data_IF_847860705671
#
_entry.id   IF_847860705671
#
_cell.length_a   1.000
_cell.length_b   1.000
_cell.length_c   1.000
_cell.angle_alpha   90.00
_cell.angle_beta   90.00
_cell.angle_gamma   90.00
#
_symmetry.space_group_name_H-M   'P 1'
#
loop_
_entity.id
_entity.type
_entity.pdbx_description
1 polymer ?
#
# COMPACT_ATOMS: atom_id res chain seq x y z
N UNK A 1 -19.15 7.17 -7.81
CA UNK A 1 -18.04 6.13 -7.69
C UNK A 1 -17.25 6.99 -6.76
N UNK A 2 -16.28 6.13 -5.81
CA UNK A 2 -15.23 6.41 -5.27
C UNK A 2 -14.46 5.62 -5.59
N UNK A 3 -12.93 6.51 -5.65
CA UNK A 3 -11.17 5.34 -5.75
C UNK A 3 -10.90 5.99 -4.57
N UNK A 4 -9.92 4.82 -4.20
CA UNK A 4 -8.95 5.07 -3.07
C UNK A 4 -7.86 4.54 -3.59
N UNK A 5 -6.65 5.29 -3.71
CA UNK A 5 -5.36 4.86 -4.03
C UNK A 5 -4.66 4.82 -2.19
N UNK A 6 -4.18 3.45 -2.39
CA UNK A 6 -3.01 2.94 -1.66
C UNK A 6 -1.85 2.91 -1.75
N UNK A 7 -1.24 3.31 -0.89
CA UNK A 7 0.47 3.29 -0.51
C UNK A 7 0.85 2.55 1.09
N UNK A 8 1.55 1.60 0.79
CA UNK A 8 2.02 0.80 1.57
C UNK A 8 3.61 0.64 1.87
N UNK A 9 4.02 1.14 3.71
CA UNK A 9 5.11 0.96 4.05
C UNK A 9 5.06 -0.55 4.77
N UNK A 10 6.73 -0.98 4.40
CA UNK A 10 6.51 -2.50 5.18
C UNK A 10 8.08 -2.80 5.22
N UNK A 11 8.52 -3.71 6.51
CA UNK A 11 9.65 -4.19 6.91
C UNK A 11 10.00 -5.54 6.16
N UNK A 12 10.74 -5.93 5.60
CA UNK A 12 11.31 -7.46 5.36
C UNK A 12 11.70 -8.03 6.69
N UNK A 13 10.68 -8.96 7.03
CA UNK A 13 11.24 -9.78 8.09
C UNK A 13 10.79 -11.13 8.07
N UNK A 14 11.57 -12.17 8.19
CA UNK A 14 11.51 -13.51 8.29
C UNK A 14 10.45 -13.78 9.40
N UNK A 15 9.45 -14.80 8.85
CA UNK A 15 8.32 -15.05 9.53
C UNK A 15 9.05 -16.88 9.62
N UNK A 16 9.23 -17.03 11.16
CA UNK A 16 9.64 -18.65 11.40
C UNK A 16 8.06 -19.16 11.54
N UNK A 17 7.17 -19.24 10.68
CA UNK A 17 5.62 -19.76 10.98
C UNK A 17 5.72 -20.14 9.24
N UNK A 18 5.73 -19.58 8.86
CA UNK A 18 6.11 -19.57 7.15
C UNK A 18 7.04 -19.84 6.53
N UNK A 19 8.23 -19.65 7.21
CA UNK A 19 9.81 -20.19 6.67
C UNK A 19 9.64 -19.82 5.81
N UNK A 20 9.55 -18.02 5.59
CA UNK A 20 10.20 -17.43 4.30
C UNK A 20 9.78 -15.54 4.94
N UNK A 21 10.93 -14.83 4.19
CA UNK A 21 10.77 -13.50 4.11
C UNK A 21 9.35 -13.05 3.71
N UNK A 22 8.78 -12.22 4.38
CA UNK A 22 7.60 -11.46 4.56
C UNK A 22 7.46 -9.91 4.54
N UNK A 23 6.69 -9.25 3.35
CA UNK A 23 7.13 -7.79 3.73
C UNK A 23 5.89 -7.49 4.47
N UNK A 24 6.33 -7.41 5.78
CA UNK A 24 5.20 -7.05 6.88
C UNK A 24 5.04 -5.52 6.96
N UNK A 25 3.39 -5.42 6.82
CA UNK A 25 3.45 -3.76 6.73
C UNK A 25 3.20 -3.18 8.18
N UNK A 26 3.87 -2.11 7.58
CA UNK A 26 4.41 -0.92 9.34
C UNK A 26 3.81 0.06 8.77
N UNK A 27 2.61 0.67 7.82
CA UNK A 27 1.83 1.77 7.97
C UNK A 27 0.78 1.72 6.46
N UNK A 28 -0.64 1.98 6.76
CA UNK A 28 -1.10 2.03 5.34
C UNK A 28 -1.56 3.19 5.41
N UNK A 29 -1.37 3.69 3.92
CA UNK A 29 -1.70 5.18 4.11
C UNK A 29 -2.72 5.19 2.32
N UNK A 30 -3.75 6.53 2.31
CA UNK A 30 -4.23 5.82 1.83
C UNK A 30 -5.09 7.47 1.26
N UNK A 31 -5.30 7.39 0.04
CA UNK A 31 -6.33 8.91 -0.20
C UNK A 31 -7.24 8.61 -1.03
N UNK A 32 -8.73 8.97 -0.53
CA UNK A 32 -9.93 8.67 -1.07
C UNK A 32 -10.33 9.87 -2.09
N UNK A 33 -10.61 9.44 -3.43
CA UNK A 33 -11.27 10.78 -4.30
C UNK A 33 -12.67 10.17 -4.64
N UNK A 34 -13.43 11.25 -5.01
CA UNK A 34 -14.93 11.48 -5.41
C UNK A 34 -14.92 10.77 -6.60
N UNK A 35 -16.51 11.00 -8.00
CA UNK A 35 -16.02 10.67 -8.73
C UNK A 35 -15.81 11.73 -9.55
N UNK A 36 -15.45 13.11 -9.07
CA UNK A 36 -15.32 14.08 -10.41
C UNK A 36 -13.50 14.36 -9.58
N UNK A 37 -13.07 13.29 -8.70
CA UNK A 37 -11.69 12.78 -8.80
C UNK A 37 -10.79 14.03 -7.91
N UNK A 38 -12.22 14.59 -6.67
CA UNK A 38 -11.86 15.51 -5.85
C UNK A 38 -11.22 14.53 -4.71
N UNK A 39 -10.27 15.01 -4.33
CA UNK A 39 -9.70 14.36 -2.48
C UNK A 39 -11.17 14.84 -1.44
N UNK A 40 -11.34 13.98 -1.43
CA UNK A 40 -12.56 14.17 -0.36
C UNK A 40 -12.53 13.34 1.19
N UNK A 41 -11.36 12.22 1.45
CA UNK A 41 -11.03 11.79 2.59
C UNK A 41 -9.25 11.12 2.63
N UNK A 42 -8.64 10.99 3.78
CA UNK A 42 -7.42 10.42 4.17
C UNK A 42 -7.57 9.64 4.74
N UNK A 43 -6.35 8.84 4.51
CA UNK A 43 -6.28 7.54 5.83
C UNK A 43 -5.18 7.36 5.99
N UNK A 44 -4.27 7.21 7.39
CA UNK A 44 -3.09 6.66 7.94
C UNK A 44 -3.42 6.24 9.17
N UNK A 45 -3.09 4.83 9.17
CA UNK A 45 -2.55 3.79 10.16
C UNK A 45 -1.29 3.53 10.14
N UNK A 46 -0.13 3.77 11.40
CA UNK A 46 0.51 3.33 11.97
C UNK A 46 0.26 1.44 12.39
N UNK A 47 0.88 0.77 12.00
CA UNK A 47 0.50 -1.31 12.53
C UNK A 47 1.94 -1.72 13.18
N UNK A 48 1.19 -2.17 14.25
CA UNK A 48 2.45 -2.99 14.63
C UNK A 48 2.64 -3.99 14.37
N UNK A 49 4.17 -3.74 14.20
CA UNK A 49 4.80 -5.62 13.47
C UNK A 49 4.17 -6.61 14.73
N UNK A 50 4.67 -7.86 14.10
CA UNK A 50 4.43 -9.17 15.40
C UNK A 50 5.36 -10.40 14.49
N UNK A 51 5.66 -10.31 13.06
CA UNK A 51 7.01 -10.89 12.82
C UNK A 51 8.43 -10.43 12.99
N UNK A 52 8.96 -9.17 12.67
CA UNK A 52 9.97 -8.25 12.56
C UNK A 52 10.00 -7.82 13.72
N UNK A 53 11.18 -8.01 14.77
CA UNK A 53 11.26 -7.42 16.19
C UNK A 53 11.69 -6.12 16.31
N UNK A 54 12.48 -5.56 14.91
CA UNK A 54 12.65 -4.15 14.39
C UNK A 54 13.05 -3.97 13.30
N UNK A 55 12.80 -2.46 12.87
CA UNK A 55 12.56 -1.94 11.24
C UNK A 55 13.98 -1.71 11.14
N UNK A 56 14.60 -2.24 9.70
CA UNK A 56 15.71 -2.35 9.08
C UNK A 56 16.49 -0.75 8.75
N UNK A 57 18.07 -0.47 8.77
CA UNK A 57 17.71 0.68 8.40
C UNK A 57 17.57 1.59 7.52
N UNK A 58 17.28 0.88 6.22
CA UNK A 58 16.59 1.51 4.88
C UNK A 58 15.28 1.32 5.11
N UNK A 59 14.27 0.94 5.57
CA UNK A 59 12.58 1.41 6.50
C UNK A 59 12.93 2.46 6.94
N UNK A 60 13.66 2.51 8.00
CA UNK A 60 13.53 3.90 8.99
C UNK A 60 14.30 5.05 8.50
N UNK A 61 15.36 5.41 7.37
CA UNK A 61 15.57 5.95 6.61
C UNK A 61 14.71 6.41 5.23
N UNK A 62 13.59 5.57 4.69
CA UNK A 62 13.25 6.38 3.65
C UNK A 62 11.91 6.56 4.48
N UNK A 63 10.98 5.58 5.29
CA UNK A 63 9.57 5.98 5.66
C UNK A 63 9.59 7.02 7.27
N UNK A 64 11.12 7.47 7.60
CA UNK A 64 10.99 8.28 8.63
C UNK A 64 10.36 7.29 9.79
N UNK A 65 9.68 6.04 9.68
CA UNK A 65 8.97 5.64 11.14
C UNK A 65 10.50 5.11 12.03
N UNK A 66 9.66 4.84 13.25
CA UNK A 66 10.21 4.80 14.33
C UNK A 66 9.95 3.29 15.08
N UNK A 67 10.90 2.60 15.63
CA UNK A 67 10.45 1.27 16.55
C UNK A 67 9.56 2.35 17.73
N UNK A 68 9.95 3.07 18.41
CA UNK A 68 8.95 3.72 19.65
C UNK A 68 7.73 4.48 18.66
N UNK A 69 7.71 4.88 17.75
CA UNK A 69 6.09 5.27 16.92
C UNK A 69 5.64 4.05 16.78
N UNK A 70 6.09 2.79 16.42
CA UNK A 70 4.91 1.74 16.10
C UNK A 70 4.78 0.81 16.91
N UNK A 71 5.38 1.16 18.25
CA UNK A 71 5.23 0.31 19.47
C UNK A 71 4.41 1.58 20.24
N UNK A 72 3.87 2.80 20.42
CA UNK A 72 2.98 3.49 21.17
C UNK A 72 1.86 4.24 20.90
N UNK A 73 1.95 4.04 18.76
CA UNK A 73 0.64 4.61 18.08
C UNK A 73 0.21 3.62 16.98
N UNK A 74 1.32 2.59 17.06
CA UNK A 74 0.89 1.17 16.09
C UNK A 74 -0.07 0.61 16.51
N UNK A 75 -1.38 -0.18 15.84
CA UNK A 75 -2.28 -0.70 16.31
C UNK A 75 -2.07 -2.18 15.39
N UNK A 76 -3.19 -3.10 16.00
CA UNK A 76 -2.75 -4.67 15.53
C UNK A 76 -3.67 -4.66 14.14
N UNK A 77 -2.70 -5.53 13.39
CA UNK A 77 -2.95 -5.62 11.81
C UNK A 77 -4.34 -5.71 11.46
N UNK A 78 -5.16 -6.41 12.34
CA UNK A 78 -6.66 -6.89 12.38
C UNK A 78 -7.40 -5.36 12.19
N UNK A 79 -6.99 -4.37 13.68
CA UNK A 79 -7.42 -3.50 13.65
C UNK A 79 -7.53 -2.47 12.80
N UNK A 80 -5.98 -2.52 11.95
CA UNK A 80 -5.87 -1.27 10.88
C UNK A 80 -6.42 -1.64 9.95
N UNK A 81 -6.60 -3.03 8.88
CA UNK A 81 -7.42 -3.87 8.05
C UNK A 81 -8.94 -3.35 8.04
N UNK A 82 -9.65 -3.63 9.46
CA UNK A 82 -10.85 -3.32 9.76
C UNK A 82 -11.54 -1.96 9.65
N UNK A 83 -10.72 -1.08 10.03
CA UNK A 83 -10.83 0.19 9.68
C UNK A 83 -10.41 0.69 8.30
N UNK A 84 -9.85 0.17 7.57
CA UNK A 84 -9.46 0.67 5.91
C UNK A 84 -10.57 0.15 5.11
N UNK A 85 -11.17 -0.88 5.73
CA UNK A 85 -12.28 -1.90 4.69
C UNK A 85 -13.39 -0.82 5.14
N UNK A 86 -13.40 -0.21 6.15
CA UNK A 86 -14.46 0.58 6.37
C UNK A 86 -14.50 2.31 5.87
N UNK A 87 -13.22 2.38 5.56
CA UNK A 87 -12.31 3.53 4.58
C UNK A 87 -12.88 3.13 3.38
N UNK A 88 -12.22 2.22 2.97
CA UNK A 88 -12.51 1.73 1.72
C UNK A 88 -13.87 1.76 0.88
N UNK A 89 -15.32 1.18 1.83
CA UNK A 89 -16.58 0.76 1.76
C UNK A 89 -16.60 -0.18 -0.05
N UNK A 90 -17.26 0.62 -0.88
CA UNK A 90 -17.55 0.21 -2.29
C UNK A 90 -15.98 0.41 -3.46
N UNK A 91 -15.60 1.59 -2.75
CA UNK A 91 -14.91 2.25 -3.86
C UNK A 91 -13.91 1.12 -4.62
N UNK A 92 -13.16 1.69 -5.37
CA UNK A 92 -12.26 1.34 -6.39
C UNK A 92 -10.45 1.22 -5.58
N UNK A 93 -10.20 -0.07 -5.45
CA UNK A 93 -8.79 0.02 -5.29
C UNK A 93 -7.90 0.75 -5.66
N UNK A 94 -7.10 1.44 -5.71
CA UNK A 94 -6.31 1.45 -6.45
C UNK A 94 -4.61 1.29 -6.04
N UNK A 95 -3.87 0.93 -6.55
CA UNK A 95 -2.04 0.87 -6.03
C UNK A 95 -1.54 1.14 -7.33
N UNK A 96 -0.08 1.83 -7.42
CA UNK A 96 0.26 2.09 -8.41
C UNK A 96 0.88 1.06 -9.53
N UNK A 97 1.44 -0.17 -8.31
CA UNK A 97 1.89 -1.40 -8.85
C UNK A 97 1.14 -2.56 -8.23
N UNK A 98 1.10 -4.15 -8.30
CA UNK A 98 0.71 -5.14 -7.78
C UNK A 98 1.30 -5.41 -6.51
N UNK A 99 2.52 -4.61 -5.97
CA UNK A 99 3.48 -4.52 -5.12
C UNK A 99 2.71 -5.25 -3.91
N UNK A 100 1.95 -3.59 -3.21
CA UNK A 100 1.08 -3.74 -2.36
C UNK A 100 -0.06 -4.07 -2.09
N UNK A 101 -0.92 -4.50 -3.08
CA UNK A 101 -2.04 -5.70 -3.26
C UNK A 101 -1.08 -6.95 -2.78
N UNK A 102 -0.06 -7.39 -3.17
CA UNK A 102 0.25 -8.37 -2.94
C UNK A 102 1.04 -8.39 -1.38
N UNK A 103 1.70 -7.44 -0.95
CA UNK A 103 1.82 -7.24 0.30
C UNK A 103 0.24 -7.20 1.56
N UNK A 104 -0.79 -6.88 0.71
CA UNK A 104 -1.72 -6.70 1.55
C UNK A 104 -2.56 -8.24 1.91
N UNK A 105 -2.73 -9.04 0.75
CA UNK A 105 -3.46 -10.18 1.19
C UNK A 105 -1.88 -11.56 1.82
N UNK A 106 -0.77 -11.17 1.51
CA UNK A 106 0.62 -11.84 2.17
C UNK A 106 0.25 -11.22 3.39
N UNK A 107 0.07 -10.66 4.23
CA UNK A 107 -0.31 -10.03 5.85
C UNK A 107 -1.70 -10.22 6.16
N UNK A 108 -2.78 -10.29 5.38
CA UNK A 108 -3.68 -10.84 5.59
C UNK A 108 -4.10 -12.16 5.89
N UNK A 109 -3.64 -12.88 4.66
CA UNK A 109 -3.36 -14.89 4.96
C UNK A 109 -2.82 -14.96 6.22
N UNK A 110 -1.23 -14.02 6.30
CA UNK A 110 -0.89 -14.34 7.44
C UNK A 110 -1.60 -14.49 9.16
N UNK A 111 -2.20 -13.36 9.00
CA UNK A 111 -3.24 -12.93 10.84
C UNK A 111 -4.62 -14.11 10.39
N UNK A 112 -5.12 -14.11 9.49
CA UNK A 112 -6.38 -14.71 9.19
C UNK A 112 -6.18 -16.32 8.69
N UNK A 113 -5.47 -16.95 8.00
CA UNK A 113 -5.21 -17.78 7.48
C UNK A 113 -6.17 -17.98 6.05
N UNK A 114 -6.69 -16.55 6.00
CA UNK A 114 -7.21 -16.38 3.78
C UNK A 114 -6.64 -15.85 3.32
N UNK A 115 -6.66 -16.04 1.98
CA UNK A 115 -5.87 -15.95 1.12
C UNK A 115 -6.20 -14.51 0.26
N UNK A 116 -7.78 -14.81 0.13
CA UNK A 116 -9.03 -13.72 -0.93
C UNK A 116 -9.26 -12.54 0.70
N UNK A 117 -8.96 -11.30 0.35
CA UNK A 117 -9.81 -10.34 0.49
C UNK A 117 -11.20 -9.84 1.03
N UNK A 118 -12.06 -10.11 1.74
CA UNK A 118 -13.58 -10.18 1.64
C UNK A 118 -14.02 -8.67 1.33
N UNK A 119 -13.54 -7.70 1.36
CA UNK A 119 -14.03 -6.37 1.76
C UNK A 119 -13.44 -5.84 -0.26
N UNK A 120 -12.71 -6.45 -0.53
CA UNK A 120 -11.76 -6.30 -1.83
C UNK A 120 -13.04 -6.26 -3.44
N UNK A 121 -13.53 -5.29 -3.45
CA UNK A 121 -14.39 -6.22 -4.95
C UNK A 121 -14.27 -5.82 -6.06
N UNK A 122 -13.25 -4.26 -6.34
CA UNK A 122 -12.89 -3.32 -7.28
C UNK A 122 -11.47 -3.29 -7.11
N UNK A 123 -10.43 -3.82 -8.01
CA UNK A 123 -9.18 -3.19 -8.00
C UNK A 123 -8.67 -2.78 -9.59
N UNK A 124 -7.62 -1.46 -9.52
CA UNK A 124 -6.99 -1.11 -10.75
C UNK A 124 -5.57 -0.73 -9.98
N UNK A 125 -4.25 -1.61 -11.04
CA UNK A 125 -3.40 -1.57 -11.24
C UNK A 125 -2.60 -0.15 -11.67
N UNK A 126 -2.34 1.03 -11.64
CA UNK A 126 -2.32 1.96 -11.96
C UNK A 126 -1.11 2.27 -13.00
N UNK A 127 -0.43 1.95 -12.24
CA UNK A 127 0.91 1.31 -13.28
C UNK A 127 0.31 0.93 -14.93
N UNK A 128 -0.07 -0.46 -14.66
CA UNK A 128 -0.51 -1.13 -15.85
C UNK A 128 -1.66 -0.16 -16.97
N UNK A 129 -2.04 0.48 -16.03
CA UNK A 129 -3.73 1.91 -16.75
C UNK A 129 -2.84 2.82 -17.42
N UNK A 130 -1.66 3.24 -16.69
CA UNK A 130 -1.04 4.42 -17.81
C UNK A 130 -0.16 3.66 -18.66
N UNK A 131 0.41 2.59 -18.48
CA UNK A 131 1.35 1.82 -19.71
C UNK A 131 -0.07 1.83 -21.06
N UNK A 132 -1.03 1.45 -20.81
CA UNK A 132 -1.82 1.48 -21.46
C UNK A 132 -1.82 2.66 -22.69
N UNK A 133 -2.33 3.35 -21.21
CA UNK A 133 -2.74 4.97 -21.94
C UNK A 133 -1.81 5.85 -22.89
N UNK A 134 -0.46 5.60 -22.09
CA UNK A 134 0.58 5.95 -22.92
C UNK A 134 1.16 5.10 -24.33
N UNK A 135 0.82 3.96 -24.44
CA UNK A 135 0.90 3.09 -25.31
C UNK A 135 2.35 2.69 -25.54
N UNK A 136 2.62 2.00 -24.07
CA UNK A 136 4.20 1.60 -23.87
C UNK A 136 4.27 -0.12 -23.34
N UNK A 137 3.69 -0.77 -24.51
CA UNK A 137 3.00 -1.80 -24.28
C UNK A 137 4.55 -2.69 -24.86
N UNK A 138 5.60 -2.64 -25.09
CA UNK A 138 6.54 -3.02 -26.04
C UNK A 138 7.94 -2.80 -25.19
N UNK A 139 7.99 -1.27 -24.03
CA UNK A 139 9.19 -1.00 -23.48
C UNK A 139 9.05 -2.55 -22.22
N UNK A 140 10.59 -2.81 -21.92
CA UNK A 140 11.36 -3.70 -21.54
C UNK A 140 11.49 -3.10 -20.27
N UNK A 141 11.07 -2.01 -19.58
CA UNK A 141 11.36 -1.59 -18.13
C UNK A 141 9.78 -1.12 -17.62
N UNK A 142 9.37 -1.58 -16.81
CA UNK A 142 8.18 -1.37 -15.68
C UNK A 142 8.02 0.40 -16.14
N UNK A 143 7.07 1.03 -16.53
CA UNK A 143 7.28 2.86 -15.92
C UNK A 143 7.11 2.67 -14.39
N UNK A 144 8.14 3.41 -14.07
CA UNK A 144 7.95 4.43 -12.83
C UNK A 144 7.29 5.72 -12.14
N UNK A 145 6.51 5.21 -11.74
CA UNK A 145 5.44 6.88 -10.88
C UNK A 145 5.96 8.36 -11.45
N UNK A 146 7.18 8.46 -10.84
CA UNK A 146 7.72 10.13 -11.07
C UNK A 146 8.04 9.97 -12.75
N UNK A 147 8.04 8.90 -13.71
CA UNK A 147 8.55 9.17 -14.84
C UNK A 147 6.85 9.35 -15.44
N UNK A 148 5.89 8.61 -15.45
CA UNK A 148 4.69 8.59 -15.58
C UNK A 148 4.13 10.22 -15.55
N UNK A 149 4.03 10.70 -13.83
CA UNK A 149 3.83 11.91 -13.53
C UNK A 149 4.63 13.14 -14.78
N UNK A 150 5.74 12.70 -14.70
CA UNK A 150 6.56 14.15 -15.77
C UNK A 150 5.92 13.68 -16.77
N UNK A 151 5.63 12.64 -17.91
CA UNK A 151 5.26 12.32 -18.96
C UNK A 151 3.78 12.84 -19.02
N UNK A 152 2.53 13.01 -17.74
CA UNK A 152 1.58 13.44 -17.47
C UNK A 152 2.01 15.12 -17.39
N UNK A 153 2.75 15.94 -17.25
CA UNK A 153 3.09 16.81 -17.20
C UNK A 153 2.41 17.71 -15.73
N UNK A 154 2.82 16.65 -14.71
CA UNK A 154 2.61 16.89 -13.37
C UNK A 154 3.76 16.88 -12.46
N UNK A 155 4.18 18.17 -12.05
CA UNK A 155 5.19 18.19 -10.72
C UNK A 155 5.02 17.08 -9.91
N UNK A 156 6.24 16.72 -9.72
CA UNK A 156 6.10 15.56 -8.96
C UNK A 156 7.67 15.42 -7.84
N UNK A 157 7.25 16.00 -6.75
CA UNK A 157 8.52 15.37 -5.69
C UNK A 157 8.34 14.24 -4.83
N UNK A 158 9.33 13.11 -4.86
CA UNK A 158 9.52 12.63 -4.23
C UNK A 158 9.70 13.10 -2.34
N UNK A 159 9.15 14.04 -2.14
CA UNK A 159 9.05 14.54 -0.51
C UNK A 159 7.61 15.05 -0.35
N UNK A 160 6.92 14.70 -1.18
CA UNK A 160 5.46 15.29 -1.15
C UNK A 160 4.48 14.28 -0.61
#
# INVERSE_FOLDING_TARGET
MSYVILDLEWNGSYSKVLHKFVNEIIEIGAVKLDDELNVCDTFTMLVAPKIGKKLCSKVKQLTKITNEELKDEGVSFIRAISLFSDFLGDGVLMTWSDSDLHALIENYSYYTGRTRLPFLSRYCNLQSYCEDCLDLHDSSCQLGLGACAEMAGVDFSEDD
#
